data_IF_248339158900
#
_entry.id   IF_248339158900
#
_cell.length_a   1.000
_cell.length_b   1.000
_cell.length_c   1.000
_cell.angle_alpha   90.00
_cell.angle_beta   90.00
_cell.angle_gamma   90.00
#
_symmetry.space_group_name_H-M   'P 1'
#
loop_
_entity.id
_entity.type
_entity.pdbx_description
1 polymer ?
#
# COMPACT_ATOMS: atom_id res chain seq x y z
N UNK A 1 14.03 -12.12 -53.58
CA UNK A 1 13.45 -14.10 -53.60
C UNK A 1 14.51 -14.10 -52.88
N UNK A 2 14.28 -15.77 -52.15
CA UNK A 2 15.82 -16.43 -51.75
C UNK A 2 16.00 -17.18 -52.50
N UNK A 3 17.59 -17.04 -51.90
CA UNK A 3 18.76 -17.60 -53.47
C UNK A 3 18.90 -18.50 -52.97
N UNK A 4 18.54 -19.77 -54.03
CA UNK A 4 18.62 -21.35 -53.63
C UNK A 4 19.83 -21.46 -52.62
N UNK A 5 21.12 -21.47 -52.61
CA UNK A 5 21.80 -21.75 -51.87
C UNK A 5 20.87 -21.17 -49.61
N UNK A 6 20.72 -20.22 -49.94
CA UNK A 6 19.82 -19.54 -49.14
C UNK A 6 18.82 -20.91 -48.14
N UNK A 7 17.95 -20.89 -48.93
CA UNK A 7 17.06 -21.72 -49.00
C UNK A 7 17.34 -23.24 -48.37
N UNK A 8 18.45 -24.08 -49.04
CA UNK A 8 19.48 -25.64 -48.76
C UNK A 8 19.73 -25.46 -47.19
N UNK A 9 20.35 -23.75 -47.10
CA UNK A 9 21.28 -23.86 -45.88
C UNK A 9 20.04 -24.04 -44.42
N UNK A 10 18.58 -24.04 -44.38
CA UNK A 10 17.77 -23.71 -43.46
C UNK A 10 17.09 -25.24 -44.05
N UNK A 11 16.83 -25.52 -45.29
CA UNK A 11 15.48 -26.67 -45.44
C UNK A 11 16.62 -27.99 -44.77
N UNK A 12 18.20 -28.19 -44.90
CA UNK A 12 18.69 -29.70 -44.38
C UNK A 12 17.94 -29.77 -42.99
N UNK A 13 17.60 -28.74 -41.63
CA UNK A 13 17.34 -28.66 -40.44
C UNK A 13 15.40 -29.30 -40.53
N UNK A 14 15.18 -28.99 -41.31
CA UNK A 14 13.73 -29.39 -41.78
C UNK A 14 13.83 -31.17 -42.08
N UNK A 15 14.67 -31.52 -43.31
CA UNK A 15 14.53 -32.63 -43.73
C UNK A 15 14.89 -33.65 -42.49
N UNK A 16 16.46 -33.12 -41.98
CA UNK A 16 17.01 -33.81 -40.56
C UNK A 16 17.37 -32.98 -39.86
N UNK A 17 15.96 -32.94 -38.95
CA UNK A 17 16.07 -32.64 -37.52
C UNK A 17 17.45 -33.22 -36.19
N UNK A 18 17.81 -34.16 -36.27
CA UNK A 18 19.03 -34.89 -35.63
C UNK A 18 20.32 -34.37 -36.21
N UNK A 19 20.62 -33.43 -37.57
CA UNK A 19 21.42 -32.72 -38.06
C UNK A 19 22.07 -31.34 -36.59
N UNK A 20 20.99 -31.08 -36.21
CA UNK A 20 21.17 -29.90 -34.70
C UNK A 20 22.45 -30.79 -33.66
N UNK A 21 21.60 -31.67 -33.26
CA UNK A 21 22.79 -32.39 -32.20
C UNK A 21 23.96 -32.83 -32.07
N UNK A 22 24.31 -33.44 -33.46
CA UNK A 22 25.30 -33.25 -34.41
C UNK A 22 26.53 -32.32 -34.21
N UNK A 23 25.72 -30.97 -35.08
CA UNK A 23 26.20 -30.00 -35.14
C UNK A 23 26.61 -29.25 -33.63
N UNK A 24 25.47 -29.28 -32.72
CA UNK A 24 26.02 -28.83 -31.47
C UNK A 24 27.29 -28.67 -30.57
N UNK A 25 27.51 -29.87 -31.37
CA UNK A 25 28.63 -31.17 -30.66
C UNK A 25 29.74 -30.05 -31.17
N UNK A 26 30.31 -29.97 -32.66
CA UNK A 26 30.93 -29.30 -33.13
C UNK A 26 31.16 -27.79 -32.59
N UNK A 27 30.09 -27.22 -32.45
CA UNK A 27 30.47 -25.97 -31.80
C UNK A 27 30.53 -25.86 -30.50
N UNK A 28 30.62 -27.01 -29.97
CA UNK A 28 31.22 -27.06 -28.58
C UNK A 28 30.30 -27.26 -27.07
N UNK A 29 29.33 -26.92 -27.34
CA UNK A 29 27.42 -26.97 -27.27
C UNK A 29 26.68 -28.62 -27.10
N UNK A 30 26.59 -29.36 -25.91
CA UNK A 30 25.69 -30.79 -25.83
C UNK A 30 24.37 -30.66 -26.18
N UNK A 31 23.47 -30.81 -26.75
CA UNK A 31 22.24 -31.14 -26.61
C UNK A 31 21.66 -31.97 -27.05
N UNK A 32 20.46 -32.81 -26.08
CA UNK A 32 20.15 -33.90 -26.30
C UNK A 32 19.61 -34.42 -27.28
N UNK A 33 19.60 -35.75 -27.85
CA UNK A 33 18.65 -36.30 -29.05
C UNK A 33 17.51 -36.02 -28.74
N UNK A 34 17.29 -35.85 -29.87
CA UNK A 34 15.77 -34.94 -29.81
C UNK A 34 14.96 -36.71 -29.89
N UNK A 35 13.90 -36.81 -29.38
CA UNK A 35 12.80 -37.99 -29.18
C UNK A 35 11.32 -37.82 -30.62
N UNK A 36 11.58 -36.65 -30.62
CA UNK A 36 10.36 -36.22 -31.59
C UNK A 36 10.33 -34.90 -31.95
N UNK A 37 10.13 -34.54 -32.97
CA UNK A 37 10.19 -33.15 -34.03
C UNK A 37 9.18 -32.73 -34.70
N UNK A 38 8.54 -31.15 -34.85
CA UNK A 38 7.33 -30.86 -35.42
C UNK A 38 8.10 -29.54 -35.82
N UNK A 39 7.82 -29.67 -37.32
CA UNK A 39 8.23 -28.44 -37.85
C UNK A 39 6.35 -27.32 -38.02
N UNK A 40 6.95 -25.95 -37.35
CA UNK A 40 5.75 -25.19 -37.27
C UNK A 40 5.47 -23.93 -37.98
N UNK A 41 4.85 -23.50 -37.92
CA UNK A 41 4.73 -22.43 -38.99
C UNK A 41 5.83 -21.27 -38.62
N UNK A 42 6.56 -20.52 -39.49
CA UNK A 42 7.61 -19.58 -39.65
C UNK A 42 6.84 -18.06 -39.90
N UNK A 43 5.65 -18.45 -40.16
CA UNK A 43 4.70 -16.90 -39.60
C UNK A 43 4.81 -16.84 -37.90
N UNK A 44 5.56 -15.56 -37.48
CA UNK A 44 5.78 -15.32 -36.61
C UNK A 44 4.68 -13.39 -36.42
N UNK A 45 3.76 -13.45 -37.17
CA UNK A 45 3.00 -12.23 -37.01
C UNK A 45 1.60 -12.74 -36.43
N UNK A 46 1.25 -12.10 -35.05
CA UNK A 46 0.56 -12.36 -33.93
C UNK A 46 -0.83 -11.78 -35.25
N UNK A 47 -1.79 -12.82 -35.11
CA UNK A 47 -3.00 -12.53 -35.68
C UNK A 47 -4.34 -12.23 -34.58
N UNK A 48 -3.88 -12.14 -33.42
CA UNK A 48 -4.35 -11.87 -32.40
C UNK A 48 -3.55 -10.99 -31.81
N UNK A 49 -3.91 -9.33 -31.73
CA UNK A 49 -3.29 -8.36 -30.11
C UNK A 49 -3.44 -9.37 -29.38
N UNK A 50 -2.55 -9.84 -28.55
CA UNK A 50 -1.95 -10.08 -27.33
C UNK A 50 -1.39 -8.79 -26.92
N UNK A 51 -2.68 -7.75 -25.50
CA UNK A 51 -2.64 -6.99 -25.19
C UNK A 51 -1.59 -7.05 -24.26
N UNK A 52 -0.22 -6.40 -24.51
CA UNK A 52 0.95 -6.58 -23.72
C UNK A 52 1.11 -5.14 -23.71
N UNK A 53 1.19 -4.57 -22.08
CA UNK A 53 1.57 -2.79 -22.07
C UNK A 53 2.25 -3.25 -20.62
N UNK A 54 3.29 -2.37 -21.02
CA UNK A 54 4.18 -1.75 -20.05
C UNK A 54 3.46 -0.92 -19.22
N UNK A 55 3.68 -0.87 -18.00
CA UNK A 55 2.91 0.30 -16.72
C UNK A 55 3.34 1.74 -17.38
N UNK A 56 4.76 1.95 -17.52
CA UNK A 56 4.99 2.93 -18.06
C UNK A 56 6.39 3.26 -18.87
N UNK A 57 6.29 3.69 -20.25
CA UNK A 57 7.16 4.05 -21.54
C UNK A 57 7.60 5.49 -21.46
N UNK A 58 8.88 6.04 -21.27
CA UNK A 58 9.51 7.24 -21.04
C UNK A 58 10.31 7.13 -22.32
N UNK A 59 10.87 8.04 -23.23
CA UNK A 59 11.87 8.58 -24.16
C UNK A 59 12.33 9.66 -23.57
N UNK A 60 13.85 9.44 -23.05
CA UNK A 60 14.60 9.99 -22.09
C UNK A 60 15.19 10.80 -23.02
N UNK A 61 15.93 12.02 -23.51
CA UNK A 61 16.96 12.43 -24.50
C UNK A 61 17.76 13.07 -23.84
N UNK A 62 19.13 12.89 -23.77
CA UNK A 62 20.50 13.42 -23.15
C UNK A 62 21.40 13.92 -23.98
N UNK A 63 22.17 15.07 -23.43
CA UNK A 63 23.03 15.50 -24.42
C UNK A 63 24.12 14.87 -24.78
N UNK A 64 24.77 13.86 -23.96
CA UNK A 64 25.82 12.85 -24.49
C UNK A 64 25.81 12.07 -24.92
N UNK A 65 24.42 11.40 -24.45
CA UNK A 65 24.68 9.94 -25.32
C UNK A 65 23.41 9.68 -26.10
N UNK A 66 23.02 10.54 -26.08
CA UNK A 66 21.52 10.87 -27.32
C UNK A 66 20.39 10.15 -26.31
N UNK A 67 18.99 9.87 -27.27
CA UNK A 67 18.28 9.56 -26.93
C UNK A 67 17.68 7.60 -26.70
N UNK A 68 17.12 7.61 -25.36
CA UNK A 68 16.73 6.01 -25.14
C UNK A 68 15.52 6.19 -24.16
N UNK A 69 15.36 4.50 -24.48
CA UNK A 69 13.90 4.55 -23.73
C UNK A 69 13.93 3.59 -22.61
N UNK A 70 12.81 4.18 -21.21
CA UNK A 70 13.06 3.65 -20.33
C UNK A 70 11.28 3.11 -19.65
N UNK A 71 11.49 1.77 -20.10
CA UNK A 71 10.45 0.90 -19.70
C UNK A 71 10.48 1.00 -18.24
N UNK A 72 8.95 0.74 -17.75
CA UNK A 72 9.26 0.89 -15.74
C UNK A 72 7.87 0.01 -15.58
N UNK A 73 8.18 -1.10 -14.95
CA UNK A 73 7.19 -2.36 -14.07
C UNK A 73 7.10 -1.93 -12.80
N UNK A 74 5.98 -2.03 -12.37
CA UNK A 74 5.39 -2.03 -10.71
C UNK A 74 5.30 -3.43 -10.82
N UNK A 75 6.35 -4.30 -9.47
CA UNK A 75 6.07 -5.79 -9.09
C UNK A 75 6.00 -5.91 -7.97
N UNK A 76 4.67 -6.45 -7.73
CA UNK A 76 3.98 -6.53 -6.41
C UNK A 76 4.48 -8.05 -5.60
N UNK A 77 4.99 -8.70 -6.32
CA UNK A 77 4.88 -10.13 -5.98
C UNK A 77 5.64 -10.82 -6.61
N UNK A 78 6.84 -12.29 -6.47
CA UNK A 78 7.53 -13.11 -8.06
C UNK A 78 6.40 -13.55 -8.65
N UNK A 79 6.56 -13.13 -9.79
CA UNK A 79 5.81 -13.83 -11.06
C UNK A 79 6.72 -14.55 -12.03
N UNK A 80 7.21 -15.98 -12.17
CA UNK A 80 7.81 -15.91 -13.36
C UNK A 80 7.63 -15.95 -14.68
N UNK A 81 6.11 -15.70 -15.02
CA UNK A 81 5.89 -15.48 -16.21
C UNK A 81 6.14 -14.07 -17.15
N UNK A 82 6.08 -12.82 -15.86
CA UNK A 82 6.82 -12.18 -16.25
C UNK A 82 8.27 -11.76 -17.12
N UNK A 83 9.34 -12.94 -16.81
CA UNK A 83 10.55 -12.50 -17.43
C UNK A 83 10.10 -13.10 -18.78
N UNK A 84 8.82 -13.67 -19.55
CA UNK A 84 8.26 -13.24 -20.65
C UNK A 84 8.26 -12.21 -21.50
N UNK A 85 7.30 -11.90 -20.37
CA UNK A 85 6.85 -10.78 -20.71
C UNK A 85 7.68 -9.04 -21.14
N UNK A 86 8.85 -9.21 -19.88
CA UNK A 86 10.26 -8.26 -19.93
C UNK A 86 10.61 -8.66 -21.39
N UNK A 87 11.22 -9.68 -21.78
CA UNK A 87 11.95 -9.97 -22.55
C UNK A 87 11.10 -9.54 -24.02
N UNK A 88 9.72 -10.13 -24.25
CA UNK A 88 8.97 -8.73 -24.95
C UNK A 88 9.34 -7.60 -25.34
N UNK A 89 8.74 -6.81 -24.35
CA UNK A 89 8.79 -5.36 -24.29
C UNK A 89 10.27 -5.15 -24.57
N UNK A 90 11.44 -5.53 -24.07
CA UNK A 90 12.60 -5.03 -24.62
C UNK A 90 12.81 -5.33 -26.08
N UNK A 91 12.96 -6.50 -26.71
CA UNK A 91 12.80 -6.68 -28.03
C UNK A 91 11.87 -5.82 -28.95
N UNK A 92 10.52 -5.80 -28.51
CA UNK A 92 8.99 -5.08 -29.42
C UNK A 92 9.47 -3.67 -29.27
N UNK A 93 10.59 -3.09 -28.31
CA UNK A 93 10.93 -1.59 -28.03
C UNK A 93 12.03 -1.44 -29.32
N UNK A 94 12.88 -2.66 -28.86
CA UNK A 94 14.33 -2.40 -29.86
C UNK A 94 13.86 -2.02 -31.35
N UNK A 95 12.98 -3.46 -31.69
CA UNK A 95 12.60 -3.45 -32.87
C UNK A 95 11.87 -2.33 -33.43
N UNK A 96 11.14 -1.75 -32.80
CA UNK A 96 9.71 -0.60 -33.55
C UNK A 96 10.75 0.44 -33.56
N UNK A 97 11.25 1.16 -32.17
CA UNK A 97 11.88 2.60 -31.82
C UNK A 97 13.79 2.47 -32.43
N UNK A 98 14.21 1.09 -32.52
CA UNK A 98 15.60 1.05 -32.66
C UNK A 98 16.75 2.05 -31.78
N UNK A 99 15.96 2.46 -30.17
CA UNK A 99 16.86 3.31 -29.10
C UNK A 99 17.14 2.59 -27.89
N UNK A 100 18.42 2.90 -27.28
CA UNK A 100 18.70 1.90 -26.27
C UNK A 100 17.74 1.74 -25.11
N UNK A 101 17.17 0.70 -24.64
CA UNK A 101 16.15 0.53 -23.86
C UNK A 101 16.70 0.05 -22.49
N UNK A 102 15.97 0.09 -21.58
CA UNK A 102 16.00 -0.12 -19.92
C UNK A 102 14.86 -0.30 -19.61
N UNK A 103 15.19 -1.60 -18.98
CA UNK A 103 13.51 -1.92 -18.20
C UNK A 103 14.19 -1.85 -16.15
N UNK A 104 13.08 -1.20 -15.90
CA UNK A 104 13.27 0.03 -14.06
C UNK A 104 12.52 -0.87 -14.31
N UNK A 105 12.21 -2.09 -12.72
CA UNK A 105 11.30 -2.82 -12.13
C UNK A 105 11.17 -1.90 -10.72
N UNK A 106 10.15 -1.54 -10.08
CA UNK A 106 10.18 -1.39 -8.80
C UNK A 106 9.09 -2.21 -7.78
N UNK A 107 9.96 -2.23 -7.08
CA UNK A 107 9.48 -3.79 -5.81
C UNK A 107 8.84 -2.28 -4.39
N UNK A 108 8.19 -2.97 -3.87
CA UNK A 108 7.52 -2.43 -2.59
C UNK A 108 8.17 -3.57 -1.47
N UNK A 109 8.73 -5.15 -2.11
CA UNK A 109 9.11 -5.73 -0.75
C UNK A 109 10.55 -6.18 -1.32
N UNK A 110 11.66 -6.74 0.02
CA UNK A 110 12.62 -6.80 -0.77
C UNK A 110 12.58 -8.45 -1.49
N UNK A 111 12.04 -9.23 -0.96
CA UNK A 111 12.10 -11.13 -1.70
C UNK A 111 11.79 -10.36 -3.00
N UNK A 112 10.66 -9.59 -3.35
CA UNK A 112 10.33 -9.60 -4.37
C UNK A 112 11.47 -8.90 -6.00
N UNK A 113 12.18 -7.46 -5.08
CA UNK A 113 13.35 -7.10 -5.18
C UNK A 113 14.40 -7.65 -6.31
N UNK A 114 14.91 -8.63 -4.42
CA UNK A 114 15.49 -9.69 -4.86
C UNK A 114 15.83 -10.19 -6.00
N UNK A 115 14.35 -11.26 -5.99
CA UNK A 115 14.14 -11.99 -7.17
C UNK A 115 13.89 -11.21 -8.42
N UNK A 116 13.59 -10.28 -9.07
CA UNK A 116 13.59 -9.53 -10.19
C UNK A 116 14.93 -8.98 -10.64
N UNK A 117 15.78 -8.33 -9.57
CA UNK A 117 17.36 -8.05 -9.87
C UNK A 117 18.26 -9.49 -10.24
N UNK A 118 17.87 -10.68 -10.20
CA UNK A 118 18.49 -11.70 -10.92
C UNK A 118 18.45 -11.79 -12.05
N UNK A 119 19.91 -12.19 -12.48
CA UNK A 119 19.82 -12.42 -14.41
C UNK A 119 18.88 -13.09 -14.68
N UNK A 120 18.12 -13.22 -15.86
CA UNK A 120 16.94 -14.21 -16.07
C UNK A 120 17.65 -14.59 -17.92
N UNK A 121 18.40 -15.40 -17.43
CA UNK A 121 19.09 -16.39 -18.75
C UNK A 121 17.55 -17.15 -19.79
N UNK A 122 17.35 -16.68 -20.91
CA UNK A 122 16.48 -17.14 -21.75
C UNK A 122 16.80 -17.79 -22.85
N UNK A 123 16.15 -19.07 -23.52
CA UNK A 123 16.79 -19.71 -24.15
C UNK A 123 16.97 -21.59 -23.47
N UNK A 124 17.71 -21.91 -24.22
CA UNK A 124 17.83 -23.46 -24.00
C UNK A 124 19.02 -23.56 -22.68
N UNK A 125 18.12 -24.39 -21.57
CA UNK A 125 19.15 -24.32 -20.62
C UNK A 125 20.61 -24.58 -20.95
N UNK A 126 21.26 -25.14 -21.92
CA UNK A 126 23.03 -25.31 -22.49
C UNK A 126 23.09 -24.01 -23.54
N UNK A 127 22.31 -23.39 -24.06
CA UNK A 127 22.23 -21.92 -24.87
C UNK A 127 21.18 -21.05 -24.42
N UNK A 128 21.57 -19.91 -23.31
CA UNK A 128 20.69 -19.09 -23.35
C UNK A 128 21.46 -17.97 -24.46
N UNK A 129 20.15 -17.68 -25.25
CA UNK A 129 20.32 -16.33 -26.64
C UNK A 129 20.18 -15.66 -25.76
N UNK A 130 19.82 -15.31 -24.74
CA UNK A 130 19.35 -13.28 -23.93
C UNK A 130 19.62 -13.75 -22.68
N UNK A 131 19.96 -12.67 -22.27
CA UNK A 131 20.08 -12.42 -20.60
C UNK A 131 19.08 -11.24 -20.59
N UNK A 132 18.48 -11.20 -19.65
CA UNK A 132 17.83 -9.96 -19.25
C UNK A 132 18.76 -9.55 -17.82
N UNK A 133 18.65 -8.02 -17.66
CA UNK A 133 19.72 -7.90 -16.45
C UNK A 133 18.72 -6.53 -16.11
N UNK A 134 17.48 -6.33 -15.58
CA UNK A 134 16.45 -5.62 -15.46
C UNK A 134 16.87 -4.55 -13.84
N UNK A 135 17.62 -2.84 -14.13
CA UNK A 135 17.60 -2.51 -13.23
C UNK A 135 16.22 -2.54 -12.06
N UNK A 136 16.37 -3.08 -11.06
CA UNK A 136 15.70 -3.05 -9.76
C UNK A 136 15.97 -2.01 -9.18
N UNK A 137 14.53 -1.04 -8.27
CA UNK A 137 14.71 -0.01 -7.39
C UNK A 137 13.89 -0.53 -6.56
N UNK A 138 14.01 -0.72 -4.80
CA UNK A 138 13.06 -1.23 -4.13
C UNK A 138 13.83 -0.96 -2.32
N UNK A 139 13.18 -1.75 -1.70
CA UNK A 139 14.07 -1.65 0.21
C UNK A 139 15.39 -1.75 0.53
N UNK A 140 15.89 -2.24 -0.88
CA UNK A 140 17.48 -2.76 -0.58
C UNK A 140 18.34 -2.07 -0.91
N UNK A 141 17.83 -0.86 -1.54
CA UNK A 141 18.87 -0.04 -2.74
C UNK A 141 17.89 1.48 -2.66
N UNK A 142 16.96 1.88 -2.47
CA UNK A 142 15.96 3.11 -2.25
C UNK A 142 16.43 3.58 -1.15
N UNK A 143 16.68 4.92 -0.62
CA UNK A 143 17.37 5.51 0.59
C UNK A 143 16.45 5.53 0.97
N UNK A 144 16.23 5.44 2.75
CA UNK A 144 15.73 5.59 3.52
C UNK A 144 15.15 7.50 4.13
N UNK A 145 14.50 8.16 3.51
CA UNK A 145 14.84 9.37 3.21
C UNK A 145 13.65 10.19 5.25
N UNK A 146 14.37 10.29 5.60
CA UNK A 146 13.83 10.50 7.24
C UNK A 146 14.34 12.01 7.61
N UNK A 147 15.18 12.40 6.97
CA UNK A 147 15.13 13.82 7.54
C UNK A 147 14.73 14.84 5.95
N UNK A 148 14.39 15.84 6.87
CA UNK A 148 13.17 16.96 6.19
C UNK A 148 13.92 17.87 4.96
N UNK A 149 15.36 17.63 5.35
CA UNK A 149 16.00 18.79 4.56
C UNK A 149 16.22 18.21 3.13
N UNK A 150 16.75 16.93 3.32
CA UNK A 150 17.00 15.81 2.49
C UNK A 150 15.85 15.80 1.64
N UNK A 151 14.86 15.79 2.19
CA UNK A 151 13.08 15.30 1.58
C UNK A 151 12.64 16.38 0.14
N UNK A 152 12.88 18.10 1.36
CA UNK A 152 12.78 19.28 0.70
C UNK A 152 13.57 19.33 -0.72
N UNK A 153 14.76 18.49 -1.01
CA UNK A 153 15.90 18.33 -2.30
C UNK A 153 15.16 18.06 -3.12
N UNK A 154 14.49 16.72 -3.01
CA UNK A 154 14.01 15.97 -3.94
C UNK A 154 12.45 14.79 -3.30
N UNK A 155 11.93 15.81 -3.48
CA UNK A 155 10.25 15.28 -3.00
C UNK A 155 9.88 14.24 -3.73
N UNK A 156 10.18 14.19 -4.97
CA UNK A 156 9.74 12.66 -5.81
C UNK A 156 10.80 11.33 -5.05
N UNK A 157 11.80 11.69 -4.98
CA UNK A 157 13.15 10.56 -3.92
C UNK A 157 12.50 10.22 -3.07
N UNK A 158 11.76 11.75 -2.21
CA UNK A 158 11.39 11.18 -0.78
C UNK A 158 9.73 10.15 -1.07
N UNK A 159 9.36 10.64 -1.78
CA UNK A 159 7.89 10.21 -2.25
C UNK A 159 8.05 8.34 -2.78
N UNK A 160 9.26 8.43 -3.44
CA UNK A 160 9.53 6.63 -3.79
C UNK A 160 9.95 5.79 -2.50
N UNK A 161 10.52 6.35 -1.70
CA UNK A 161 11.07 6.08 -0.03
C UNK A 161 10.19 5.41 0.33
N UNK A 162 8.86 6.71 0.93
CA UNK A 162 7.78 6.26 1.26
C UNK A 162 6.93 5.33 1.04
N UNK A 163 6.89 5.09 -0.41
CA UNK A 163 6.29 3.86 -0.91
C UNK A 163 6.93 2.71 -0.85
N UNK A 164 8.08 2.45 -1.46
CA UNK A 164 9.32 1.16 -1.40
C UNK A 164 9.15 0.91 0.14
N UNK A 165 9.58 1.53 0.86
CA UNK A 165 9.41 1.56 2.28
C UNK A 165 8.07 1.01 3.22
N UNK A 166 6.94 0.75 2.43
CA UNK A 166 5.60 1.23 3.30
C UNK A 166 5.62 -0.10 4.44
N UNK A 167 6.49 -1.40 4.53
CA UNK A 167 6.58 -2.44 5.95
C UNK A 167 8.06 -1.83 6.23
N UNK A 168 8.43 -0.80 5.82
CA UNK A 168 9.76 -0.57 7.02
C UNK A 168 9.20 -0.33 8.41
N UNK A 169 10.12 -0.65 9.67
CA UNK A 169 9.63 0.07 10.92
C UNK A 169 9.66 1.25 11.30
N UNK A 170 10.94 2.15 10.68
CA UNK A 170 10.89 3.34 10.90
C UNK A 170 10.02 3.83 9.37
N UNK A 171 8.68 3.47 8.92
CA UNK A 171 7.89 4.34 7.77
C UNK A 171 7.25 5.73 8.19
N UNK A 172 7.08 5.70 9.66
CA UNK A 172 6.84 7.01 10.05
C UNK A 172 7.16 8.13 10.35
N UNK A 173 8.77 7.98 10.33
CA UNK A 173 9.69 8.77 9.87
C UNK A 173 9.84 9.38 8.68
N UNK A 174 10.03 8.61 7.92
CA UNK A 174 10.00 8.58 6.16
C UNK A 174 8.38 9.63 6.01
N UNK A 175 7.33 9.45 6.15
CA UNK A 175 6.32 10.05 6.24
C UNK A 175 6.17 11.04 6.66
N UNK A 176 6.81 11.53 7.68
CA UNK A 176 6.64 12.64 8.89
C UNK A 176 7.78 13.53 8.04
N UNK A 177 8.85 12.91 7.70
CA UNK A 177 9.78 14.30 6.75
C UNK A 177 9.62 14.48 5.60
N UNK A 178 8.53 13.35 4.74
CA UNK A 178 7.76 13.76 3.37
C UNK A 178 6.55 15.12 3.20
N UNK A 179 5.88 14.75 4.28
CA UNK A 179 4.91 15.49 4.73
C UNK A 179 5.19 17.08 5.26
N UNK A 180 6.38 17.21 6.08
CA UNK A 180 6.91 18.35 6.68
C UNK A 180 7.11 19.41 5.55
N UNK A 181 8.01 18.33 4.85
CA UNK A 181 8.53 19.15 3.34
C UNK A 181 7.56 19.55 2.25
N UNK A 182 6.40 18.97 2.39
CA UNK A 182 5.77 19.38 1.71
C UNK A 182 4.75 20.42 2.11
N UNK A 183 4.75 20.77 3.22
CA UNK A 183 4.13 22.10 3.79
C UNK A 183 4.92 23.31 3.01
N UNK A 184 6.02 23.39 2.65
CA UNK A 184 6.84 24.66 2.25
C UNK A 184 6.75 24.38 0.36
N UNK A 185 6.32 23.61 -0.09
CA UNK A 185 5.94 23.14 -1.72
C UNK A 185 4.22 24.03 -2.30
N UNK A 186 4.68 24.15 -3.29
CA UNK A 186 3.33 24.78 -4.43
C UNK A 186 2.56 24.06 -3.80
N UNK A 187 1.35 24.02 -4.16
CA UNK A 187 0.18 23.07 -4.50
C UNK A 187 -0.25 22.11 -5.69
N UNK A 188 0.19 23.10 -6.63
CA UNK A 188 0.44 22.31 -7.61
C UNK A 188 1.89 21.23 -7.99
N UNK A 189 2.68 20.82 -6.77
CA UNK A 189 3.54 19.49 -6.69
C UNK A 189 3.06 19.31 -5.74
N UNK A 190 2.79 19.70 -4.36
CA UNK A 190 2.10 18.81 -2.88
C UNK A 190 0.73 17.99 -3.16
N UNK A 191 -0.07 18.23 -4.16
CA UNK A 191 -1.10 17.66 -4.13
C UNK A 191 -0.59 16.41 -5.05
N UNK A 192 -0.53 16.46 -6.24
CA UNK A 192 0.21 15.23 -6.84
C UNK A 192 0.39 13.94 -6.04
N UNK A 193 1.75 14.53 -5.26
CA UNK A 193 2.24 13.91 -4.37
C UNK A 193 1.68 13.34 -3.32
N UNK A 194 1.31 13.97 -2.43
CA UNK A 194 -0.34 13.27 -1.15
C UNK A 194 -0.93 12.04 -1.84
N UNK A 195 -1.35 12.40 -3.12
CA UNK A 195 -2.32 11.00 -3.86
C UNK A 195 -1.37 10.13 -4.38
N UNK A 196 -0.25 10.09 -4.41
CA UNK A 196 0.81 9.28 -5.26
C UNK A 196 1.37 8.05 -3.83
N UNK A 197 1.59 9.18 -3.28
CA UNK A 197 1.93 8.80 -1.76
C UNK A 197 0.82 7.68 -1.17
N UNK A 198 -0.21 8.16 -0.82
CA UNK A 198 -1.42 7.59 -0.70
C UNK A 198 -2.08 5.72 -1.01
N UNK A 199 -1.56 6.33 -3.29
CA UNK A 199 -2.05 5.00 -3.51
C UNK A 199 -0.90 3.88 -3.64
N UNK A 200 0.33 4.81 -3.56
CA UNK A 200 1.53 3.40 -2.89
C UNK A 200 1.20 3.16 -2.21
N UNK A 201 1.42 3.18 -0.71
CA UNK A 201 0.78 2.64 0.47
C UNK A 201 -0.74 1.81 0.69
N UNK A 202 -1.38 2.11 -0.16
CA UNK A 202 -2.37 1.15 -0.62
C UNK A 202 -3.23 1.21 0.67
N UNK A 203 -3.10 -0.25 1.31
CA UNK A 203 -4.37 -0.81 2.58
C UNK A 203 -3.23 -0.99 3.59
N UNK A 204 -1.71 -0.58 3.77
CA UNK A 204 -0.97 -0.80 4.42
C UNK A 204 -0.71 0.35 5.79
N UNK A 205 -0.52 -0.84 6.99
CA UNK A 205 -0.74 0.67 8.34
C UNK A 205 0.09 2.09 7.78
N UNK A 206 0.76 2.06 7.21
CA UNK A 206 1.29 3.06 7.10
C UNK A 206 0.46 4.05 5.93
N UNK A 207 -0.23 3.98 5.35
CA UNK A 207 -1.30 4.06 5.16
C UNK A 207 -2.20 5.17 5.73
N UNK A 208 -2.47 4.37 6.82
CA UNK A 208 -3.62 5.50 7.81
C UNK A 208 -2.45 6.28 8.50
N UNK A 209 -1.06 5.97 8.89
CA UNK A 209 -0.09 7.15 9.18
C UNK A 209 -0.01 7.98 8.30
N UNK A 210 -0.02 7.96 6.91
CA UNK A 210 -0.16 8.96 6.25
C UNK A 210 -0.83 9.86 6.00
N UNK A 211 -2.72 9.37 6.21
CA UNK A 211 -4.13 10.00 6.40
C UNK A 211 -3.76 10.69 7.65
N UNK A 212 -3.16 10.43 8.97
CA UNK A 212 -3.19 11.20 9.55
C UNK A 212 -2.12 12.31 10.02
N UNK A 213 -0.68 12.28 9.12
CA UNK A 213 -0.05 13.15 8.75
C UNK A 213 -1.13 14.59 8.08
N UNK A 214 -1.68 13.67 6.93
CA UNK A 214 -2.07 15.17 5.43
C UNK A 214 -3.34 15.76 6.57
N UNK A 215 -4.05 15.01 7.11
CA UNK A 215 -4.82 15.90 7.72
C UNK A 215 -4.60 16.85 9.19
N UNK A 216 -3.40 16.91 9.45
CA UNK A 216 -2.80 17.88 10.48
C UNK A 216 -1.96 18.19 9.72
N UNK A 217 -0.88 18.26 9.10
CA UNK A 217 0.54 18.96 8.26
C UNK A 217 -0.40 19.94 6.89
N UNK A 218 -1.01 19.28 6.59
CA UNK A 218 -1.50 19.41 5.10
C UNK A 218 -3.02 19.95 5.45
N UNK A 219 -3.76 20.45 6.13
CA UNK A 219 -4.80 21.04 6.35
C UNK A 219 -5.40 21.98 5.40
N UNK A 220 -4.08 22.47 5.34
CA UNK A 220 -4.40 23.97 3.88
C UNK A 220 -4.93 22.95 2.47
N UNK A 221 -3.96 22.13 2.02
CA UNK A 221 -3.94 21.48 0.65
C UNK A 221 -5.82 21.24 -0.21
N UNK A 222 -5.97 21.48 -0.88
CA UNK A 222 -7.76 21.27 -1.59
C UNK A 222 -7.08 20.08 -2.63
N UNK A 223 -6.51 18.60 -2.09
CA UNK A 223 -7.11 17.22 -2.94
C UNK A 223 -8.07 17.04 -2.50
N UNK A 224 -8.82 16.11 -3.74
CA UNK A 224 -9.55 15.19 -3.51
C UNK A 224 -9.89 14.39 -2.47
N UNK A 225 -8.64 13.85 -2.57
CA UNK A 225 -8.43 12.69 -1.08
C UNK A 225 -8.04 13.81 0.41
N UNK A 226 -7.78 14.86 0.31
CA UNK A 226 -7.37 15.70 1.15
C UNK A 226 -9.09 16.17 1.93
N UNK A 227 -10.24 16.61 1.11
CA UNK A 227 -11.17 16.22 1.19
C UNK A 227 -12.25 15.43 2.29
N UNK A 228 -11.49 14.06 1.17
CA UNK A 228 -12.33 13.16 1.92
C UNK A 228 -11.49 11.96 2.87
N UNK A 229 -10.05 12.79 3.47
CA UNK A 229 -9.81 12.54 4.97
C UNK A 229 -10.55 13.07 6.11
N UNK A 230 -10.45 14.61 5.75
CA UNK A 230 -11.42 15.65 6.37
C UNK A 230 -12.89 15.19 6.89
N UNK A 231 -13.44 14.92 5.74
CA UNK A 231 -14.73 14.31 6.01
C UNK A 231 -15.02 13.10 6.92
N UNK A 232 -13.77 12.00 6.62
CA UNK A 232 -14.18 10.92 7.36
C UNK A 232 -13.77 11.55 8.72
N UNK A 233 -12.40 12.00 8.57
CA UNK A 233 -12.26 12.14 10.43
C UNK A 233 -13.36 13.40 11.13
N UNK A 234 -13.81 14.13 10.55
CA UNK A 234 -15.03 14.79 10.68
C UNK A 234 -16.50 14.06 11.23
N UNK A 235 -16.58 12.74 10.11
CA UNK A 235 -17.91 11.70 10.63
C UNK A 235 -17.20 10.74 11.78
N UNK A 236 -15.93 10.12 12.44
CA UNK A 236 -15.35 9.86 12.88
C UNK A 236 -15.61 10.41 14.28
N UNK A 237 -15.27 11.80 14.54
CA UNK A 237 -14.77 12.73 15.39
C UNK A 237 -17.00 12.64 15.81
N UNK A 238 -17.40 13.13 14.94
CA UNK A 238 -19.27 12.81 15.38
C UNK A 238 -19.69 11.80 15.83
N UNK A 239 -19.03 10.74 15.43
CA UNK A 239 -20.03 9.48 15.78
C UNK A 239 -19.25 9.22 17.21
N UNK A 240 -17.49 9.16 17.87
CA UNK A 240 -17.60 9.12 18.67
C UNK A 240 -18.04 10.10 19.89
N UNK A 241 -18.31 11.30 19.59
CA UNK A 241 -18.44 12.23 20.36
C UNK A 241 -20.55 12.14 21.16
N UNK A 242 -20.73 11.86 19.64
CA UNK A 242 -22.46 11.01 19.95
C UNK A 242 -22.30 9.46 20.73
N UNK A 243 -21.47 9.26 20.79
CA UNK A 243 -21.17 8.12 21.66
C UNK A 243 -20.82 8.00 23.03
N UNK A 244 -20.26 8.91 23.25
CA UNK A 244 -19.68 9.70 24.22
C UNK A 244 -21.12 10.12 25.15
N UNK A 245 -21.57 11.56 24.12
CA UNK A 245 -22.79 12.06 24.88
C UNK A 245 -23.79 10.92 25.46
N UNK A 246 -24.25 9.99 24.51
CA UNK A 246 -25.13 8.62 25.01
C UNK A 246 -24.86 7.90 26.10
N UNK A 247 -23.44 7.67 26.06
CA UNK A 247 -22.86 7.17 27.35
C UNK A 247 -23.36 7.99 28.67
N UNK A 248 -23.18 9.30 29.01
CA UNK A 248 -23.32 10.04 29.64
C UNK A 248 -24.44 10.40 29.87
N UNK A 249 -25.11 10.69 29.04
CA UNK A 249 -26.78 10.60 28.77
C UNK A 249 -27.37 9.89 29.66
N UNK A 250 -27.08 8.50 28.98
CA UNK A 250 -27.82 6.83 29.77
C UNK A 250 -26.86 6.91 31.41
N UNK A 251 -25.89 7.24 31.75
CA UNK A 251 -25.57 7.08 33.30
C UNK A 251 -25.92 8.09 33.96
N UNK A 252 -26.05 9.42 33.77
CA UNK A 252 -27.04 10.61 34.72
C UNK A 252 -28.95 10.53 34.33
N UNK A 253 -29.53 9.84 33.41
CA UNK A 253 -30.29 8.81 33.26
C UNK A 253 -30.91 8.19 34.53
N UNK A 254 -29.95 7.03 34.24
CA UNK A 254 -29.90 5.86 35.68
C UNK A 254 -29.64 6.72 36.85
N UNK A 255 -28.61 7.20 36.94
CA UNK A 255 -29.36 7.57 38.32
C UNK A 255 -29.90 8.66 38.98
N UNK A 256 -30.17 9.98 38.38
CA UNK A 256 -31.56 10.33 38.15
C UNK A 256 -32.61 9.62 38.38
N UNK A 257 -32.92 8.57 37.77
CA UNK A 257 -34.00 7.32 38.02
C UNK A 257 -33.79 6.87 39.14
N UNK A 258 -32.48 6.18 39.76
CA UNK A 258 -32.52 5.21 41.26
C UNK A 258 -33.31 6.06 42.22
N UNK A 259 -32.43 7.74 41.75
CA UNK A 259 -32.50 9.01 43.44
C UNK A 259 -33.79 9.36 43.37
N UNK A 260 -34.87 9.27 42.46
CA UNK A 260 -35.62 9.12 42.39
C UNK A 260 -37.05 8.08 42.77
N UNK A 261 -36.65 7.19 42.60
CA UNK A 261 -37.08 6.08 43.12
C UNK A 261 -36.80 5.76 44.90
N UNK A 262 -35.66 6.15 45.10
CA UNK A 262 -35.10 6.10 46.35
C UNK A 262 -36.05 7.11 47.44
N UNK A 263 -36.19 7.94 47.06
CA UNK A 263 -37.11 9.19 47.76
C UNK A 263 -38.34 8.65 47.36
N UNK A 264 -39.03 8.24 46.75
CA UNK A 264 -40.84 7.87 46.10
C UNK A 264 -40.31 6.26 47.23
N UNK A 265 -39.47 5.84 47.67
CA UNK A 265 -39.61 4.60 48.34
C UNK A 265 -39.18 5.11 50.14
N UNK A 266 -38.86 6.16 50.41
CA UNK A 266 -38.82 6.87 51.62
C UNK A 266 -40.88 7.76 51.95
N UNK A 267 -40.77 8.08 51.08
CA UNK A 267 -42.04 8.65 51.18
C UNK A 267 -43.23 7.55 50.96
N UNK A 268 -43.34 6.60 50.42
CA UNK A 268 -44.23 4.97 50.80
C UNK A 268 -43.84 4.58 52.26
N UNK A 269 -42.93 4.81 52.77
CA UNK A 269 -42.84 4.64 54.26
C UNK A 269 -42.89 5.25 55.26
N UNK A 270 -43.05 6.37 54.86
CA UNK A 270 -43.32 7.93 56.08
C UNK A 270 -42.21 8.21 56.32
N UNK A 271 -41.03 7.99 56.06
CA UNK A 271 -39.66 8.30 56.74
C UNK A 271 -39.49 9.82 55.83
N UNK A 272 -39.49 10.69 56.95
CA UNK A 272 -39.57 12.07 56.70
C UNK A 272 -37.97 12.44 56.37
N UNK A 273 -37.82 13.14 54.91
CA UNK A 273 -36.25 12.96 54.25
C UNK A 273 -36.24 14.78 54.22
N UNK A 274 -35.65 15.33 55.19
CA UNK A 274 -34.80 16.47 55.11
C UNK A 274 -34.56 17.12 53.88
N UNK A 275 -34.16 18.35 53.56
CA UNK A 275 -33.93 19.02 52.37
C UNK A 275 -32.06 18.87 52.06
N UNK A 276 -31.44 18.84 53.10
CA UNK A 276 -29.68 17.97 52.78
C UNK A 276 -29.77 16.86 52.62
N UNK A 277 -30.22 16.07 53.05
CA UNK A 277 -30.85 14.67 52.70
C UNK A 277 -31.13 14.32 51.03
N UNK A 278 -32.28 15.51 50.81
CA UNK A 278 -32.85 15.01 49.48
C UNK A 278 -31.86 15.53 48.66
N UNK A 279 -31.36 16.72 48.60
CA UNK A 279 -30.04 17.21 48.31
C UNK A 279 -28.68 16.28 47.60
N UNK A 280 -28.90 15.59 48.55
CA UNK A 280 -27.43 14.86 48.80
C UNK A 280 -28.21 13.38 47.74
N UNK A 281 -29.14 12.75 47.64
CA UNK A 281 -29.87 11.79 46.83
C UNK A 281 -29.68 12.55 45.87
N UNK A 282 -30.30 13.48 45.47
CA UNK A 282 -30.82 14.02 43.79
C UNK A 282 -29.46 14.72 43.84
N UNK A 283 -28.42 14.64 43.76
CA UNK A 283 -26.96 15.22 43.18
C UNK A 283 -26.64 14.21 43.03
N UNK A 284 -26.70 12.74 43.23
CA UNK A 284 -25.75 11.83 43.32
C UNK A 284 -25.90 11.23 42.16
N UNK A 285 -24.71 11.10 41.11
CA UNK A 285 -24.11 10.45 40.37
C UNK A 285 -23.50 9.00 40.39
N UNK A 286 -23.35 7.96 41.53
CA UNK A 286 -22.73 7.38 41.59
C UNK A 286 -24.07 6.06 41.74
N UNK A 287 -24.40 5.48 40.98
CA UNK A 287 -25.32 4.58 40.55
C UNK A 287 -25.40 3.25 41.88
N UNK A 288 -23.96 2.72 41.92
CA UNK A 288 -23.40 2.05 43.15
C UNK A 288 -23.92 2.35 44.52
N UNK A 289 -23.74 3.77 44.61
CA UNK A 289 -23.76 4.48 46.12
C UNK A 289 -25.32 4.26 46.38
N UNK A 290 -26.16 4.80 45.41
CA UNK A 290 -27.58 5.05 44.98
C UNK A 290 -28.28 3.36 45.20
N UNK A 291 -27.96 2.28 44.67
CA UNK A 291 -28.22 1.21 44.88
C UNK A 291 -28.41 0.70 46.73
N UNK A 292 -27.03 0.90 47.06
CA UNK A 292 -26.70 0.78 48.39
C UNK A 292 -27.89 1.68 49.21
N UNK A 293 -28.33 3.11 48.82
CA UNK A 293 -28.73 3.57 50.01
C UNK A 293 -30.47 2.76 49.45
N UNK A 294 -31.06 2.83 48.05
CA UNK A 294 -32.28 2.63 48.26
C UNK A 294 -32.51 1.15 49.10
N UNK A 295 -31.19 0.15 48.75
CA UNK A 295 -31.71 -1.15 50.09
C UNK A 295 -31.80 -0.70 51.21
N UNK A 296 -30.67 0.01 52.18
CA UNK A 296 -30.99 0.57 53.06
C UNK A 296 -32.43 1.33 53.48
N UNK A 297 -33.49 2.06 52.86
CA UNK A 297 -33.98 2.78 52.68
C UNK A 297 -35.54 1.83 52.62
N UNK A 298 -35.39 0.17 52.42
CA UNK A 298 -36.03 -0.96 52.68
C UNK A 298 -36.28 -0.99 54.34
N UNK A 299 -35.53 -0.56 55.13
CA UNK A 299 -35.26 -1.05 56.68
C UNK A 299 -35.15 0.48 57.60
N UNK A 300 -34.56 1.38 56.59
CA UNK A 300 -34.26 2.50 57.67
C UNK A 300 -35.64 3.46 58.30
N UNK A 301 -35.46 3.43 59.72
CA UNK A 301 -36.49 4.62 60.24
C UNK A 301 -36.50 6.30 60.34
N UNK A 302 -35.01 6.37 59.83
CA UNK A 302 -34.93 7.84 59.62
C UNK A 302 -33.96 7.92 58.23
N UNK A 303 -34.20 9.08 57.87
CA UNK A 303 -33.08 9.53 57.12
C UNK A 303 -31.35 9.76 56.70
N UNK A 304 -30.68 9.52 57.97
CA UNK A 304 -29.47 9.40 58.55
C UNK A 304 -29.01 8.39 58.43
N UNK A 305 -29.76 6.80 58.39
CA UNK A 305 -29.80 5.38 58.93
C UNK A 305 -29.22 5.25 57.05
N UNK A 306 -29.43 5.97 56.41
CA UNK A 306 -29.78 5.54 54.99
C UNK A 306 -27.86 5.82 54.56
N UNK A 307 -27.36 7.01 55.11
CA UNK A 307 -25.96 7.16 55.12
C UNK A 307 -24.66 6.94 55.99
N UNK A 308 -25.80 6.01 57.02
CA UNK A 308 -24.79 5.18 57.51
C UNK A 308 -23.66 4.23 57.56
N UNK A 309 -22.31 4.58 57.76
CA UNK A 309 -21.29 4.34 57.19
C UNK A 309 -20.62 4.33 55.53
N UNK A 310 -20.58 5.15 54.76
CA UNK A 310 -19.96 6.29 54.20
C UNK A 310 -18.78 6.25 54.72
#
# INVERSE_FOLDING_TARGET
MANAPHEAMHRIFQEYPGLFSRLSEVLGVTFPEPTTTEILTNDLTENQPLERRVDTLLRIETERDGPFLLAIEAQGRKDPDKHASWAYYFSYLLAKYRLPTTLLVVCQDRATAEWAARPVPLGAPQWPVLTLHPLVAGPHNVPLVTDVAEARKDLALATLSAITHADNPDVGAILKALSTALRDAPETIANPIVELTAQGLGNRPAAQQWRNLVAVDLSFYTSPLSEEIRDEGRDEGRAEGRAEGRAEGRAEGEARGQAKSLLMMLDLRGVDVPDEAREKITGCTDTKLLDRWFARAATATSAEEIFAGE
#
